data_IF_339000692013
#
_entry.id   IF_339000692013
#
_cell.length_a   1.000
_cell.length_b   1.000
_cell.length_c   1.000
_cell.angle_alpha   90.00
_cell.angle_beta   90.00
_cell.angle_gamma   90.00
#
_symmetry.space_group_name_H-M   'P 1'
#
loop_
_entity.id
_entity.type
_entity.pdbx_description
1 polymer ?
#
# COMPACT_ATOMS: atom_id res chain seq x y z
N UNK A 1 3.77 -67.60 -67.31
CA UNK A 1 5.02 -67.44 -66.81
C UNK A 1 5.07 -66.78 -65.64
N UNK A 2 5.89 -67.76 -64.53
CA UNK A 2 5.98 -66.91 -63.31
C UNK A 2 7.28 -66.60 -63.48
N UNK A 3 7.05 -65.02 -62.01
CA UNK A 3 8.38 -64.47 -62.01
C UNK A 3 8.16 -63.87 -60.57
N UNK A 4 8.95 -64.90 -59.70
CA UNK A 4 8.93 -64.40 -58.27
C UNK A 4 9.42 -62.79 -57.88
N UNK A 5 8.98 -62.12 -57.08
CA UNK A 5 9.95 -60.91 -56.58
C UNK A 5 9.83 -61.53 -54.52
N UNK A 6 10.93 -61.33 -54.01
CA UNK A 6 11.20 -61.18 -52.85
C UNK A 6 10.76 -60.03 -52.22
N UNK A 7 10.02 -60.05 -51.18
CA UNK A 7 10.00 -58.74 -50.17
C UNK A 7 11.30 -59.11 -48.87
N UNK A 8 11.82 -57.91 -48.79
CA UNK A 8 12.95 -57.80 -47.94
C UNK A 8 12.22 -56.74 -46.96
N UNK A 9 12.20 -57.41 -45.81
CA UNK A 9 11.96 -56.55 -44.58
C UNK A 9 12.50 -56.41 -43.63
N UNK A 10 12.39 -54.24 -43.79
CA UNK A 10 13.30 -53.73 -43.15
C UNK A 10 12.42 -53.21 -42.02
N UNK A 11 13.31 -53.67 -40.87
CA UNK A 11 12.91 -53.46 -39.50
C UNK A 11 13.18 -51.85 -39.09
N UNK A 12 12.63 -50.66 -39.30
CA UNK A 12 13.11 -49.23 -39.22
C UNK A 12 12.86 -49.31 -36.94
N UNK A 13 13.45 -48.91 -36.05
CA UNK A 13 13.15 -49.15 -34.95
C UNK A 13 13.12 -47.45 -34.88
N UNK A 14 11.56 -46.89 -34.24
CA UNK A 14 11.30 -45.47 -34.46
C UNK A 14 11.71 -45.70 -32.67
N UNK A 15 12.77 -44.77 -32.72
CA UNK A 15 13.37 -44.13 -31.19
C UNK A 15 12.38 -42.99 -30.71
N UNK A 16 11.37 -43.04 -29.96
CA UNK A 16 10.89 -42.12 -29.67
C UNK A 16 11.12 -41.15 -28.21
N UNK A 17 11.73 -40.11 -29.00
CA UNK A 17 12.58 -39.11 -27.83
C UNK A 17 11.56 -38.91 -26.89
N UNK A 18 10.97 -39.10 -25.65
CA UNK A 18 10.19 -38.20 -24.82
C UNK A 18 11.29 -36.96 -24.66
N UNK A 19 10.74 -35.69 -24.78
CA UNK A 19 11.52 -34.67 -24.37
C UNK A 19 10.40 -34.54 -22.99
N UNK A 20 10.60 -34.24 -22.01
CA UNK A 20 10.13 -33.78 -20.96
C UNK A 20 9.97 -32.65 -20.55
N UNK A 21 8.86 -31.38 -21.06
CA UNK A 21 9.02 -30.05 -20.81
C UNK A 21 8.45 -30.01 -19.17
N UNK A 22 9.38 -29.64 -18.54
CA UNK A 22 9.33 -29.12 -17.20
C UNK A 22 9.10 -27.89 -17.10
N UNK A 23 7.89 -27.88 -16.66
CA UNK A 23 7.42 -26.38 -16.57
C UNK A 23 7.69 -25.78 -15.08
N UNK A 24 8.73 -25.00 -15.76
CA UNK A 24 9.17 -24.29 -14.11
C UNK A 24 7.87 -23.41 -13.81
N UNK A 25 7.72 -23.50 -12.73
CA UNK A 25 6.30 -22.74 -11.93
C UNK A 25 7.17 -21.36 -11.33
N UNK A 26 7.28 -20.55 -12.17
CA UNK A 26 7.42 -19.19 -11.37
C UNK A 26 6.99 -18.50 -10.35
N UNK A 27 7.38 -19.42 -9.38
CA UNK A 27 7.18 -18.48 -7.95
C UNK A 27 7.76 -17.13 -8.13
N UNK A 28 6.70 -16.07 -8.14
CA UNK A 28 7.27 -14.70 -8.21
C UNK A 28 7.88 -14.53 -6.70
N UNK A 29 8.76 -14.11 -6.87
CA UNK A 29 9.54 -14.12 -5.49
C UNK A 29 8.96 -12.16 -5.60
N UNK A 30 8.70 -11.87 -4.42
CA UNK A 30 8.26 -10.35 -4.20
C UNK A 30 9.88 -10.05 -3.44
N UNK A 31 10.53 -9.29 -4.15
CA UNK A 31 11.72 -9.12 -4.15
C UNK A 31 11.81 -7.80 -3.22
N UNK A 32 12.28 -8.29 -1.60
CA UNK A 32 12.15 -7.40 -0.55
C UNK A 32 13.99 -6.91 -0.97
N UNK A 33 13.87 -5.45 -1.50
CA UNK A 33 14.75 -4.91 -1.87
C UNK A 33 15.10 -4.43 -0.54
N UNK A 34 16.74 -5.15 -0.32
CA UNK A 34 17.39 -5.03 0.48
C UNK A 34 18.46 -3.39 1.08
N UNK A 35 17.49 -2.79 1.68
CA UNK A 35 17.93 -1.15 1.71
C UNK A 35 17.43 -0.65 3.18
N UNK A 36 18.31 -0.28 3.95
CA UNK A 36 18.69 0.46 4.93
C UNK A 36 18.98 -0.04 6.37
N UNK A 37 20.03 -1.03 6.33
CA UNK A 37 20.50 -1.26 7.63
C UNK A 37 20.57 -0.62 8.86
N UNK A 38 19.49 0.34 8.86
CA UNK A 38 19.73 1.32 9.88
C UNK A 38 18.35 1.69 10.49
N UNK A 39 17.27 1.33 9.72
CA UNK A 39 15.55 1.10 9.87
C UNK A 39 15.09 0.94 11.06
N UNK A 40 14.09 1.78 12.26
CA UNK A 40 13.84 0.41 13.20
C UNK A 40 12.82 0.27 12.69
N UNK A 41 12.67 -1.25 13.74
CA UNK A 41 11.96 -2.17 13.14
C UNK A 41 10.51 -2.31 13.04
N UNK A 42 10.31 -1.38 14.08
CA UNK A 42 8.85 -0.58 14.41
C UNK A 42 8.37 0.55 13.24
N UNK A 43 9.30 0.68 12.08
CA UNK A 43 9.12 1.87 11.53
C UNK A 43 8.11 0.86 10.55
N UNK A 44 7.12 1.77 9.21
CA UNK A 44 6.50 1.46 8.33
C UNK A 44 7.10 0.77 7.30
N UNK A 45 7.11 -0.53 7.06
CA UNK A 45 8.06 -1.49 5.80
C UNK A 45 7.50 -1.55 4.79
N UNK A 46 8.63 -0.76 4.04
CA UNK A 46 8.98 -0.37 2.74
C UNK A 46 8.34 -1.64 2.00
N UNK A 47 7.55 -1.44 0.95
CA UNK A 47 6.84 -2.32 -0.43
C UNK A 47 6.92 -2.03 -1.46
N UNK A 48 6.97 -2.91 -2.62
CA UNK A 48 7.20 -2.38 -3.92
C UNK A 48 5.96 -3.03 -4.74
N UNK A 49 5.01 -2.69 -5.80
CA UNK A 49 3.68 -2.54 -6.33
C UNK A 49 3.94 -1.77 -7.49
N UNK A 50 3.23 -2.16 -8.34
CA UNK A 50 3.36 -1.91 -9.84
C UNK A 50 2.29 -0.94 -9.65
N UNK A 51 2.73 0.24 -10.20
CA UNK A 51 1.65 1.25 -10.29
C UNK A 51 1.40 2.47 -8.60
N UNK A 52 1.89 1.90 -7.82
CA UNK A 52 1.69 2.51 -6.42
C UNK A 52 3.48 2.54 -5.77
N UNK A 53 3.88 4.18 -6.08
CA UNK A 53 5.02 4.71 -5.74
C UNK A 53 4.90 4.55 -3.97
N UNK A 54 6.28 5.12 -3.65
CA UNK A 54 6.14 5.47 -1.94
C UNK A 54 5.16 4.49 -1.30
N UNK A 55 5.79 3.41 -1.74
CA UNK A 55 4.63 2.51 -0.84
C UNK A 55 4.86 1.71 0.28
N UNK A 56 4.29 1.44 1.53
CA UNK A 56 4.56 1.20 2.76
C UNK A 56 3.42 0.56 3.49
N UNK A 57 4.32 -0.65 4.60
CA UNK A 57 2.82 -1.04 5.49
C UNK A 57 2.89 -0.62 6.43
N UNK A 58 2.09 0.22 7.03
CA UNK A 58 2.26 0.96 8.24
C UNK A 58 1.75 -0.13 9.88
N UNK A 59 0.65 -0.57 9.16
CA UNK A 59 0.28 -1.87 9.97
C UNK A 59 -0.04 -2.86 9.30
N UNK A 60 -0.93 -4.44 9.77
CA UNK A 60 -1.42 -5.01 8.67
C UNK A 60 -2.69 -4.42 8.26
N UNK A 61 -3.28 -3.53 9.18
CA UNK A 61 -4.42 -3.12 8.86
C UNK A 61 -4.81 -1.35 7.57
N UNK A 62 -2.92 -0.88 7.89
CA UNK A 62 -2.74 0.54 7.07
C UNK A 62 -1.48 0.52 6.13
N UNK A 63 -2.23 0.86 4.93
CA UNK A 63 -0.86 0.88 3.70
C UNK A 63 -0.93 2.56 3.88
N UNK A 64 0.23 2.74 3.31
CA UNK A 64 0.37 3.92 2.45
C UNK A 64 0.96 4.19 1.39
N UNK A 65 0.98 5.64 0.53
CA UNK A 65 2.21 5.92 -0.78
C UNK A 65 1.38 6.90 -1.53
N UNK A 66 1.91 6.88 -2.78
CA UNK A 66 1.50 7.87 -3.55
C UNK A 66 0.34 7.59 -4.16
N UNK A 67 -0.42 8.71 -5.56
CA UNK A 67 -1.78 8.26 -6.22
C UNK A 67 -1.32 7.18 -6.79
N UNK A 68 -2.30 6.28 -6.93
CA UNK A 68 -1.74 5.11 -7.51
C UNK A 68 -2.22 5.33 -8.77
N UNK A 69 -2.01 4.82 -9.99
CA UNK A 69 -2.41 4.46 -11.23
C UNK A 69 -3.70 3.33 -11.06
N UNK A 70 -4.04 3.38 -12.28
CA UNK A 70 -5.45 2.51 -12.65
C UNK A 70 -4.90 1.11 -12.35
N UNK A 71 -3.70 0.52 -12.75
CA UNK A 71 -2.79 -0.73 -12.50
C UNK A 71 -2.42 -0.86 -11.03
N UNK A 72 -2.27 0.36 -9.96
CA UNK A 72 -2.01 0.22 -9.32
C UNK A 72 -3.49 -0.14 -7.59
N UNK A 73 -4.55 0.78 -8.55
CA UNK A 73 -5.83 0.45 -7.74
C UNK A 73 -6.20 -1.26 -7.70
N UNK A 74 -6.11 -1.72 -9.33
CA UNK A 74 -6.09 -3.00 -9.64
C UNK A 74 -5.03 -3.98 -8.57
N UNK A 75 -3.44 -3.60 -8.09
CA UNK A 75 -3.08 -4.20 -7.33
C UNK A 75 -2.95 -4.45 -6.12
N UNK A 76 -3.66 -3.13 -5.63
CA UNK A 76 -3.70 -2.82 -3.88
C UNK A 76 -5.07 -3.44 -4.06
N UNK A 77 -6.38 -3.81 -4.75
CA UNK A 77 -7.19 -4.75 -4.31
C UNK A 77 -7.03 -6.29 -4.90
N UNK A 78 -6.22 -6.73 -5.37
CA UNK A 78 -5.41 -8.02 -5.54
C UNK A 78 -4.48 -8.46 -4.08
N UNK A 79 -4.11 -7.51 -3.77
CA UNK A 79 -3.65 -7.66 -2.15
C UNK A 79 -4.59 -7.56 -0.91
N UNK A 80 -5.41 -7.64 -1.20
CA UNK A 80 -7.08 -7.61 -0.43
C UNK A 80 -7.07 -6.19 0.71
N UNK A 81 -6.62 -5.37 -0.16
CA UNK A 81 -7.20 -4.02 0.34
C UNK A 81 -8.60 -3.91 0.01
N UNK A 82 -9.37 -3.38 0.82
CA UNK A 82 -10.56 -2.68 0.64
C UNK A 82 -11.27 -1.68 0.61
N UNK A 83 -10.39 -0.48 1.06
CA UNK A 83 -10.57 0.86 1.33
C UNK A 83 -9.59 1.44 0.46
N UNK A 84 -9.77 2.61 -0.40
CA UNK A 84 -8.59 3.73 -0.39
C UNK A 84 -9.18 4.96 -0.01
N UNK A 85 -8.40 5.90 0.93
CA UNK A 85 -8.32 7.01 1.36
C UNK A 85 -7.63 7.92 0.62
N UNK A 86 -8.53 8.89 -0.04
CA UNK A 86 -7.58 10.25 -1.13
C UNK A 86 -7.64 10.95 0.07
N UNK A 87 -6.50 11.94 0.30
CA UNK A 87 -6.30 13.16 1.46
C UNK A 87 -6.03 14.43 0.02
N UNK A 88 -6.76 14.07 -1.28
CA UNK A 88 -6.22 15.14 -1.92
C UNK A 88 -7.31 16.25 -2.08
N UNK A 89 -7.57 17.21 -1.91
CA UNK A 89 -8.79 18.45 -1.62
C UNK A 89 -9.17 18.47 -3.19
N UNK A 90 -8.02 18.59 -4.49
CA UNK A 90 -8.69 18.90 -5.92
C UNK A 90 -8.50 17.66 -6.75
N UNK A 91 -8.22 16.19 -6.50
CA UNK A 91 -8.33 15.34 -7.26
C UNK A 91 -9.56 14.26 -6.57
N UNK A 92 -10.04 13.42 -7.62
CA UNK A 92 -11.20 12.19 -7.24
C UNK A 92 -10.18 10.78 -7.51
N UNK A 93 -10.85 9.70 -7.27
CA UNK A 93 -10.03 8.42 -7.63
C UNK A 93 -11.24 7.98 -8.32
N UNK A 94 -12.35 8.46 -8.58
CA UNK A 94 -13.54 7.55 -8.99
C UNK A 94 -13.14 7.23 -10.32
N UNK A 95 -12.30 7.89 -10.96
CA UNK A 95 -12.24 6.89 -12.70
C UNK A 95 -11.15 5.78 -12.33
N UNK A 96 -10.89 6.09 -11.03
CA UNK A 96 -9.09 4.88 -11.31
C UNK A 96 -10.06 3.89 -10.20
N UNK A 97 -10.46 3.95 -9.55
CA UNK A 97 -11.22 2.74 -8.56
C UNK A 97 -12.26 2.04 -9.19
N UNK A 98 -12.85 2.57 -10.68
CA UNK A 98 -14.24 1.95 -11.23
C UNK A 98 -13.60 1.06 -11.95
N UNK A 99 -14.30 -0.22 -11.20
CA UNK A 99 -14.66 -1.62 -11.40
C UNK A 99 -13.27 -2.07 -10.61
N UNK A 100 -12.95 -1.56 -9.91
CA UNK A 100 -12.27 -2.76 -9.16
C UNK A 100 -12.90 -3.16 -7.71
N UNK A 101 -14.00 -2.69 -7.56
CA UNK A 101 -14.73 -2.95 -6.39
C UNK A 101 -13.95 -2.31 -4.78
N UNK A 102 -13.30 -1.44 -5.13
CA UNK A 102 -12.59 -0.75 -4.12
C UNK A 102 -13.30 0.11 -3.77
N UNK A 103 -13.96 0.22 -2.14
CA UNK A 103 -14.68 1.66 -1.54
C UNK A 103 -13.49 2.60 -1.69
N UNK A 104 -13.56 3.96 -2.13
CA UNK A 104 -13.02 5.22 -1.98
C UNK A 104 -13.69 6.35 -0.49
N UNK A 105 -12.88 6.57 -0.46
CA UNK A 105 -13.09 8.16 0.99
C UNK A 105 -12.06 9.04 0.57
N UNK A 106 -12.77 10.26 0.52
CA UNK A 106 -12.35 11.42 0.44
C UNK A 106 -12.37 12.10 1.38
N UNK A 107 -11.15 13.00 2.07
CA UNK A 107 -10.97 13.83 2.64
C UNK A 107 -10.05 15.10 1.96
N UNK A 108 -10.85 16.18 2.31
CA UNK A 108 -10.36 17.16 1.02
C UNK A 108 -9.11 18.44 2.03
N UNK A 109 -8.04 17.29 2.25
CA UNK A 109 -6.66 17.36 3.23
C UNK A 109 -6.27 19.03 2.38
N UNK A 110 -5.88 20.05 2.62
CA UNK A 110 -4.64 20.55 2.14
C UNK A 110 -3.65 20.72 3.03
N UNK A 111 -2.32 20.83 2.67
CA UNK A 111 -1.04 21.04 3.37
C UNK A 111 -0.55 21.98 4.04
N UNK A 112 -1.05 23.30 3.48
CA UNK A 112 -1.37 24.56 4.58
C UNK A 112 -2.15 24.87 5.75
N UNK A 113 -3.18 24.07 5.36
CA UNK A 113 -3.98 24.52 6.78
C UNK A 113 -4.31 22.62 6.66
N UNK A 114 -3.95 21.78 7.94
CA UNK A 114 -4.55 21.08 8.64
C UNK A 114 -5.26 21.36 9.69
N UNK A 115 -7.00 20.36 9.29
CA UNK A 115 -7.46 20.51 10.64
C UNK A 115 -7.96 19.04 11.02
N UNK A 116 -8.38 19.63 12.42
CA UNK A 116 -9.06 18.18 13.56
C UNK A 116 -9.89 17.76 12.78
N UNK A 117 -10.51 18.25 12.17
CA UNK A 117 -11.86 17.25 11.81
C UNK A 117 -11.54 16.10 10.37
N UNK A 118 -10.60 16.23 9.87
CA UNK A 118 -9.95 15.36 8.78
C UNK A 118 -9.04 14.58 9.27
N UNK A 119 -8.40 14.89 10.30
CA UNK A 119 -7.61 13.85 11.20
C UNK A 119 -8.84 12.99 12.04
N UNK A 120 -9.51 13.82 12.76
CA UNK A 120 -11.31 12.70 13.62
C UNK A 120 -11.66 11.93 12.20
N UNK A 121 -12.09 12.20 11.49
CA UNK A 121 -12.84 11.63 10.18
C UNK A 121 -11.75 10.54 9.89
N UNK A 122 -10.14 10.23 9.16
CA UNK A 122 -9.46 9.56 9.17
C UNK A 122 -9.25 8.55 9.89
N UNK A 123 -9.32 9.25 10.64
CA UNK A 123 -8.93 7.94 12.03
C UNK A 123 -10.28 6.98 12.30
N UNK A 124 -11.64 7.61 12.25
CA UNK A 124 -12.63 6.24 12.14
C UNK A 124 -12.83 5.56 11.01
N UNK A 125 -12.51 6.68 9.72
CA UNK A 125 -12.53 5.32 8.28
C UNK A 125 -11.20 3.99 8.67
N UNK A 126 -10.03 4.93 9.26
CA UNK A 126 -8.50 3.64 9.18
C UNK A 126 -8.96 2.69 10.19
N UNK A 127 -9.52 2.65 11.04
CA UNK A 127 -10.22 1.93 12.21
C UNK A 127 -11.68 1.10 12.37
N UNK A 128 -12.26 1.49 11.43
CA UNK A 128 -13.47 0.67 10.89
C UNK A 128 -13.35 -0.43 10.58
N UNK A 129 -13.72 -1.94 11.08
CA UNK A 129 -13.52 -3.19 10.61
C UNK A 129 -13.90 -3.67 9.38
N UNK A 130 -15.44 -2.37 8.81
CA UNK A 130 -15.38 -2.81 7.60
C UNK A 130 -14.97 -2.00 6.16
N UNK A 131 -13.82 -1.32 6.53
CA UNK A 131 -13.37 -0.68 5.43
C UNK A 131 -11.17 -1.20 5.50
N UNK A 132 -11.17 -1.87 6.78
CA UNK A 132 -9.94 -2.71 6.88
C UNK A 132 -9.90 -3.77 5.45
N UNK A 133 -8.62 -4.18 5.15
CA UNK A 133 -7.62 -3.48 5.29
C UNK A 133 -7.83 -1.81 4.31
N UNK A 134 -6.76 -0.95 4.85
CA UNK A 134 -7.14 0.49 4.26
C UNK A 134 -5.33 0.70 3.71
N UNK A 135 -5.74 1.27 2.37
CA UNK A 135 -4.65 2.05 1.94
C UNK A 135 -5.29 3.79 1.91
N UNK A 136 -3.80 4.82 2.90
CA UNK A 136 -4.21 6.03 2.37
C UNK A 136 -3.55 6.63 1.17
N UNK A 137 -3.17 7.83 1.15
CA UNK A 137 -2.65 8.34 -0.07
C UNK A 137 -2.77 10.12 0.05
N UNK A 138 -1.81 10.86 -0.31
CA UNK A 138 -2.08 12.03 -1.37
C UNK A 138 -1.36 12.06 -2.84
N UNK A 139 -0.69 12.86 -3.03
CA UNK A 139 -0.30 13.18 -4.60
C UNK A 139 1.11 12.67 -4.44
N UNK A 140 1.94 12.67 -3.51
CA UNK A 140 3.24 11.90 -3.32
C UNK A 140 3.18 10.83 -2.33
N UNK A 141 2.31 10.62 -1.65
CA UNK A 141 2.45 9.46 -0.15
C UNK A 141 3.09 10.42 0.74
N UNK A 142 3.70 11.49 0.77
CA UNK A 142 4.86 12.08 1.80
C UNK A 142 4.19 12.77 3.06
N UNK A 143 3.48 14.22 2.46
CA UNK A 143 3.49 15.07 3.58
C UNK A 143 1.81 14.73 4.31
N UNK A 144 0.29 15.26 3.90
CA UNK A 144 -0.11 15.04 4.18
C UNK A 144 -0.63 14.13 4.46
N UNK A 145 -0.14 12.28 3.34
CA UNK A 145 -0.34 11.07 4.01
C UNK A 145 0.53 11.02 5.27
N UNK A 146 1.85 11.40 5.76
CA UNK A 146 2.83 11.45 6.73
C UNK A 146 1.82 12.09 7.85
N UNK A 147 1.36 13.13 8.29
CA UNK A 147 1.05 13.38 9.02
C UNK A 147 -0.13 12.87 9.61
N UNK A 148 -1.00 12.47 8.71
CA UNK A 148 -2.33 10.89 8.56
C UNK A 148 -1.86 10.07 9.22
N UNK A 149 -0.71 9.26 8.79
CA UNK A 149 0.16 8.05 9.61
C UNK A 149 0.59 8.22 10.80
N UNK A 150 1.03 9.53 11.09
CA UNK A 150 1.77 10.23 12.56
C UNK A 150 0.63 9.90 13.40
N UNK A 151 -0.54 10.34 13.15
CA UNK A 151 -1.60 10.70 13.87
C UNK A 151 -1.89 9.44 14.36
N UNK A 152 -2.08 8.19 13.40
CA UNK A 152 -2.95 6.91 13.47
C UNK A 152 -1.70 6.29 14.25
N UNK A 153 -0.27 6.80 14.45
CA UNK A 153 0.22 5.93 15.13
C UNK A 153 0.45 6.18 16.85
N UNK A 154 0.12 7.74 17.20
CA UNK A 154 -0.19 8.68 18.65
C UNK A 154 -1.14 7.72 18.56
N UNK A 155 -2.54 7.70 17.94
CA UNK A 155 -3.51 7.38 18.93
C UNK A 155 -4.08 6.21 18.58
N UNK A 156 -3.81 5.45 17.54
CA UNK A 156 -4.09 3.84 17.58
C UNK A 156 -2.85 3.10 17.96
N UNK A 157 -1.58 3.23 17.76
CA UNK A 157 -0.58 2.46 17.91
C UNK A 157 0.11 2.84 19.46
N UNK A 158 -0.25 4.35 19.94
CA UNK A 158 0.10 4.19 21.26
C UNK A 158 1.63 5.00 21.45
N UNK A 159 2.56 5.34 20.07
CA UNK A 159 3.63 6.03 20.30
C UNK A 159 3.19 7.41 20.74
N UNK A 160 4.34 7.98 20.91
CA UNK A 160 4.71 9.33 21.58
C UNK A 160 5.05 10.31 20.47
N UNK A 161 4.66 11.50 20.89
CA UNK A 161 4.58 12.62 19.32
C UNK A 161 5.94 12.77 18.49
N UNK A 162 6.98 12.76 19.69
CA UNK A 162 8.23 12.68 18.85
C UNK A 162 8.72 11.18 18.26
N UNK A 163 8.29 10.10 18.29
CA UNK A 163 8.33 9.05 17.72
C UNK A 163 7.70 9.27 16.54
N UNK A 164 6.65 9.50 16.27
CA UNK A 164 5.52 9.42 14.94
C UNK A 164 5.91 10.27 14.37
N UNK A 165 7.04 11.70 14.38
CA UNK A 165 7.20 12.88 13.77
C UNK A 165 8.60 12.33 13.38
N UNK A 166 9.12 11.78 13.80
CA UNK A 166 10.74 11.49 13.32
C UNK A 166 10.62 10.02 12.63
N UNK A 167 9.44 9.10 12.58
CA UNK A 167 9.08 8.15 11.60
C UNK A 167 8.34 8.93 10.52
N UNK A 168 7.88 10.13 10.58
CA UNK A 168 7.70 11.15 9.30
C UNK A 168 8.52 11.50 8.45
N UNK A 169 9.33 12.01 9.02
CA UNK A 169 10.24 13.00 8.65
C UNK A 169 11.67 12.16 8.46
N UNK A 170 11.60 10.91 9.01
CA UNK A 170 13.41 10.13 8.38
C UNK A 170 12.77 8.82 8.04
N UNK A 171 11.41 8.38 7.80
CA UNK A 171 10.79 6.97 7.48
C UNK A 171 11.36 6.97 5.70
N UNK A 172 12.10 7.49 5.35
CA UNK A 172 12.22 8.05 3.67
C UNK A 172 10.89 7.98 2.96
N UNK A 173 9.87 8.45 3.18
CA UNK A 173 8.58 9.17 2.76
C UNK A 173 8.69 10.30 2.21
N UNK A 174 9.94 10.81 2.36
CA UNK A 174 10.34 12.22 1.21
C UNK A 174 9.48 13.52 2.18
N UNK A 175 9.16 13.64 2.77
CA UNK A 175 8.45 14.49 3.57
C UNK A 175 9.35 15.78 3.82
N UNK A 176 8.11 16.83 2.81
CA UNK A 176 8.87 18.06 2.52
C UNK A 176 9.19 19.01 3.80
N UNK A 177 10.27 19.60 4.56
CA UNK A 177 10.47 20.47 5.20
C UNK A 177 9.72 21.84 5.15
N UNK A 178 9.07 22.19 4.14
CA UNK A 178 8.31 23.46 3.95
C UNK A 178 7.41 23.29 4.66
N UNK A 179 6.58 22.41 4.81
CA UNK A 179 5.56 21.74 5.39
C UNK A 179 5.51 21.89 7.08
N UNK A 180 5.98 22.51 8.11
CA UNK A 180 6.52 22.98 8.84
C UNK A 180 5.19 22.88 9.91
N UNK A 181 4.53 23.35 9.83
CA UNK A 181 2.39 23.30 10.14
C UNK A 181 2.00 22.16 9.99
N UNK A 182 2.31 21.10 9.27
CA UNK A 182 1.90 19.93 9.46
C UNK A 182 2.46 19.37 11.17
N UNK A 183 3.86 19.31 11.00
CA UNK A 183 4.81 19.07 12.57
C UNK A 183 4.09 19.57 13.50
N UNK A 184 3.90 21.24 13.25
CA UNK A 184 3.53 22.17 15.15
C UNK A 184 1.75 21.42 14.49
N UNK A 185 1.04 21.18 13.91
CA UNK A 185 -0.14 20.69 14.10
C UNK A 185 -0.34 19.23 15.26
N UNK A 186 0.30 18.45 15.22
CA UNK A 186 1.17 16.79 15.59
C UNK A 186 1.20 17.99 17.04
N UNK A 187 2.54 18.27 17.13
CA UNK A 187 3.16 18.67 18.53
C UNK A 187 1.68 19.22 19.36
N UNK A 188 0.87 20.47 19.04
CA UNK A 188 -0.25 21.10 19.50
C UNK A 188 -1.34 20.09 19.58
N UNK A 189 -1.63 19.18 19.32
CA UNK A 189 -2.75 17.89 19.00
C UNK A 189 -3.02 17.55 20.47
N UNK A 190 -4.57 17.81 20.64
CA UNK A 190 -5.14 17.59 21.88
C UNK A 190 -5.66 16.02 21.46
N UNK A 191 -4.76 14.84 21.99
CA UNK A 191 -4.71 13.58 21.68
C UNK A 191 -5.95 12.76 22.30
N UNK A 192 -6.28 13.46 23.82
CA UNK A 192 -7.61 12.72 24.39
C UNK A 192 -8.42 12.76 23.81
N UNK A 193 -8.52 14.46 23.09
CA UNK A 193 -9.76 14.86 22.55
C UNK A 193 -9.76 14.47 20.89
N UNK A 194 -9.15 14.44 20.39
CA UNK A 194 -9.20 13.36 19.19
C UNK A 194 -9.74 11.74 19.34
N UNK A 195 -8.87 11.04 20.44
CA UNK A 195 -9.58 10.29 20.73
C UNK A 195 -10.95 9.99 21.09
N UNK A 196 -11.32 10.76 21.75
CA UNK A 196 -12.86 11.25 22.13
C UNK A 196 -13.82 11.57 20.92
N UNK A 197 -13.55 12.26 19.75
CA UNK A 197 -14.37 12.64 18.59
C UNK A 197 -13.81 11.09 17.77
N UNK A 198 -13.08 10.42 17.86
CA UNK A 198 -13.04 9.45 16.96
C UNK A 198 -13.17 8.06 17.61
N UNK A 199 -13.90 8.25 18.47
CA UNK A 199 -15.01 6.65 19.15
C UNK A 199 -13.92 5.97 19.85
N UNK A 200 -12.38 6.75 19.90
CA UNK A 200 -11.66 5.67 20.34
C UNK A 200 -10.82 5.92 21.65
N UNK A 201 -11.86 6.18 22.56
CA UNK A 201 -11.46 6.53 24.24
C UNK A 201 -11.04 5.36 24.79
N UNK A 202 -12.11 4.39 24.73
CA UNK A 202 -11.56 3.24 25.12
C UNK A 202 -10.98 2.14 24.74
N UNK A 203 -10.39 2.16 23.98
CA UNK A 203 -9.65 0.84 23.05
C UNK A 203 -8.10 1.30 23.19
#
# INVERSE_FOLDING_TARGET
MRLKRQCILLAGAIVAAFTLVCFAKETNHVSTASAVTNRPVNWARPLTLPGVANFYQVTTNLYRGAQPTAEGMRQLQAMGIRTVINLRAFHSDKDVVAGTGLKSIRFETKPWHAEEEDVVGFLKAATDTNNLPVFVHCERGADRTGMMCAMYRIVVCGWTKPEAIEEMKRGGYHFSPVWKNLVEFIEKADIAEIKRQAGLADK
#
